data_IF_021654045795
#
_entry.id   IF_021654045795
#
_cell.length_a   1.000
_cell.length_b   1.000
_cell.length_c   1.000
_cell.angle_alpha   90.00
_cell.angle_beta   90.00
_cell.angle_gamma   90.00
#
_symmetry.space_group_name_H-M   'P 1'
#
loop_
_entity.id
_entity.type
_entity.pdbx_description
1 polymer ?
#
# COMPACT_ATOMS: atom_id res chain seq x y z
N UNK A 1 -19.27 4.97 7.98
CA UNK A 1 -18.11 5.18 6.76
C UNK A 1 -17.83 3.75 5.77
N UNK A 2 -18.47 4.13 4.96
CA UNK A 2 -18.22 3.02 3.43
C UNK A 2 -16.82 3.34 2.91
N UNK A 3 -16.28 2.01 3.12
CA UNK A 3 -14.85 2.72 1.70
C UNK A 3 -14.91 1.43 1.02
N UNK A 4 -14.81 1.73 -0.41
CA UNK A 4 -14.57 0.74 -1.30
C UNK A 4 -12.63 0.59 -1.94
N UNK A 5 -13.08 -0.34 -2.53
CA UNK A 5 -11.52 -0.73 -2.99
C UNK A 5 -11.47 -1.08 -4.39
N UNK A 6 -10.28 -0.24 -5.28
CA UNK A 6 -9.86 -1.04 -6.07
C UNK A 6 -8.52 -2.22 -6.17
N UNK A 7 -8.44 -2.98 -6.17
CA UNK A 7 -7.29 -4.24 -6.23
C UNK A 7 -6.72 -4.80 -7.60
N UNK A 8 -6.09 -4.68 -7.36
CA UNK A 8 -5.37 -6.13 -9.00
C UNK A 8 -4.56 -7.45 -8.45
N UNK A 9 -4.66 -7.79 -6.89
CA UNK A 9 -4.56 -8.85 -6.15
C UNK A 9 -5.79 -9.76 -5.53
N UNK A 10 -6.17 -10.62 -5.96
CA UNK A 10 -7.68 -10.67 -5.11
C UNK A 10 -6.80 -11.34 -3.16
N UNK A 11 -6.09 -11.67 -2.97
CA UNK A 11 -5.62 -11.32 -1.70
C UNK A 11 -5.66 -10.57 -0.98
N UNK A 12 -5.82 -9.44 -1.23
CA UNK A 12 -5.48 -8.09 -0.94
C UNK A 12 -7.02 -8.38 -0.41
N UNK A 13 -8.23 -8.48 -0.48
CA UNK A 13 -9.16 -8.21 0.27
C UNK A 13 -9.87 -8.72 1.40
N UNK A 14 -8.96 -10.14 2.13
CA UNK A 14 -8.66 -10.17 3.21
C UNK A 14 -7.72 -9.56 4.15
N UNK A 15 -7.17 -9.05 3.79
CA UNK A 15 -5.84 -8.24 4.34
C UNK A 15 -6.50 -6.99 5.10
N UNK A 16 -7.42 -6.64 4.14
CA UNK A 16 -7.71 -5.07 4.59
C UNK A 16 -9.03 -5.50 5.32
N UNK A 17 -9.49 -6.73 4.89
CA UNK A 17 -11.18 -6.83 6.11
C UNK A 17 -10.37 -7.40 7.18
N UNK A 18 -9.71 -7.62 7.99
CA UNK A 18 -8.70 -8.34 9.03
C UNK A 18 -8.19 -6.83 8.99
N UNK A 19 -7.35 -6.05 8.91
CA UNK A 19 -6.83 -5.04 9.43
C UNK A 19 -7.71 -3.53 9.73
N UNK A 20 -8.92 -3.94 8.87
CA UNK A 20 -10.65 -3.03 8.77
C UNK A 20 -10.95 -3.14 10.60
N UNK A 21 -11.01 -4.92 10.45
CA UNK A 21 -11.65 -5.20 11.85
C UNK A 21 -10.33 -4.58 13.39
N UNK A 22 -9.29 -4.97 13.30
CA UNK A 22 -8.24 -4.56 13.77
C UNK A 22 -8.34 -2.42 14.54
N UNK A 23 -8.97 -2.27 13.40
CA UNK A 23 -9.27 -0.66 13.52
C UNK A 23 -10.99 -0.29 13.78
N UNK A 24 -11.50 -1.22 13.97
CA UNK A 24 -12.69 -1.18 14.68
C UNK A 24 -14.09 -0.47 13.42
N UNK A 25 -13.26 -0.77 12.34
CA UNK A 25 -14.31 -0.45 10.73
C UNK A 25 -15.34 -1.82 10.90
N UNK A 26 -16.31 -1.27 10.49
CA UNK A 26 -17.59 -2.32 10.04
C UNK A 26 -17.20 -2.87 8.54
N UNK A 27 -16.74 -4.26 8.56
CA UNK A 27 -16.38 -5.03 7.42
C UNK A 27 -17.88 -5.36 6.14
N UNK A 28 -18.91 -5.25 6.92
CA UNK A 28 -20.09 -5.13 6.04
C UNK A 28 -20.26 -3.89 5.35
N UNK A 29 -19.76 -3.09 5.40
CA UNK A 29 -19.41 -1.32 5.06
C UNK A 29 -18.04 -1.28 4.03
N UNK A 30 -17.50 -2.34 3.63
CA UNK A 30 -16.21 -2.60 2.81
C UNK A 30 -17.29 -3.25 1.11
N UNK A 31 -16.43 -2.51 -0.05
CA UNK A 31 -17.13 -2.88 -1.21
C UNK A 31 -15.80 -3.08 -2.01
N UNK A 32 -15.14 -4.32 -2.59
CA UNK A 32 -13.51 -4.82 -2.98
C UNK A 32 -14.44 -5.30 -4.41
N UNK A 33 -13.48 -4.46 -4.97
CA UNK A 33 -13.41 -4.76 -6.52
C UNK A 33 -11.96 -4.95 -7.21
N UNK A 34 -11.67 -6.14 -7.91
CA UNK A 34 -10.37 -6.33 -8.29
C UNK A 34 -10.68 -6.47 -10.05
N UNK A 35 -9.66 -5.76 -10.58
CA UNK A 35 -9.24 -5.64 -11.82
C UNK A 35 -7.71 -6.40 -11.90
N UNK A 36 -7.23 -7.35 -11.79
CA UNK A 36 -5.98 -7.75 -11.80
C UNK A 36 -5.79 -7.47 -13.54
N UNK A 37 -6.95 -7.58 -14.32
CA UNK A 37 -6.61 -6.78 -15.92
C UNK A 37 -5.95 -5.86 -16.27
N UNK A 38 -6.31 -4.64 -15.48
CA UNK A 38 -5.86 -3.34 -15.83
C UNK A 38 -4.28 -3.49 -15.29
N UNK A 39 -3.90 -4.43 -14.59
CA UNK A 39 -2.42 -4.32 -13.92
C UNK A 39 -1.52 -5.23 -15.15
N UNK A 40 -2.06 -6.11 -15.46
CA UNK A 40 -1.70 -7.19 -16.19
C UNK A 40 -1.44 -6.33 -17.66
N UNK A 41 -2.60 -5.56 -18.51
CA UNK A 41 -2.23 -4.57 -19.57
C UNK A 41 -1.53 -3.44 -19.20
N UNK A 42 -1.23 -3.12 -18.29
CA UNK A 42 -0.25 -2.11 -18.16
C UNK A 42 1.14 -2.80 -18.28
N UNK A 43 1.66 -4.22 -17.74
CA UNK A 43 2.35 -4.65 -17.48
C UNK A 43 2.90 -5.27 -19.00
N UNK A 44 1.77 -6.05 -19.94
CA UNK A 44 1.81 -5.98 -21.08
C UNK A 44 2.45 -5.04 -22.22
N UNK A 45 1.57 -4.06 -21.97
CA UNK A 45 2.12 -3.00 -22.93
C UNK A 45 3.24 -2.09 -22.52
N UNK A 46 4.05 -2.70 -21.53
CA UNK A 46 4.96 -1.93 -21.06
C UNK A 46 5.27 -0.60 -20.83
N UNK A 47 3.98 -0.06 -20.77
CA UNK A 47 3.55 1.44 -20.02
C UNK A 47 2.21 1.40 -19.95
N UNK A 48 1.70 2.31 -18.91
CA UNK A 48 0.55 2.72 -18.94
C UNK A 48 0.56 4.13 -19.44
N UNK A 49 -0.69 3.71 -20.55
CA UNK A 49 -0.89 4.53 -21.36
C UNK A 49 -2.29 5.33 -21.16
N UNK A 50 -2.33 6.45 -22.10
CA UNK A 50 -3.85 7.06 -21.44
C UNK A 50 -5.26 6.55 -21.50
N UNK A 51 -5.46 5.17 -22.42
CA UNK A 51 -6.59 4.92 -22.26
C UNK A 51 -6.67 4.09 -20.98
N UNK A 52 -5.76 3.13 -21.04
CA UNK A 52 -5.37 2.34 -19.29
C UNK A 52 -5.61 3.49 -18.32
N UNK A 53 -5.14 4.35 -18.20
CA UNK A 53 -5.51 5.01 -16.68
C UNK A 53 -6.79 6.18 -16.73
N UNK A 54 -7.23 6.48 -18.03
CA UNK A 54 -8.57 6.32 -18.49
C UNK A 54 -9.57 5.23 -17.87
N UNK A 55 -9.51 4.14 -18.13
CA UNK A 55 -10.15 2.97 -17.96
C UNK A 55 -10.18 3.05 -16.27
N UNK A 56 -8.48 2.99 -15.79
CA UNK A 56 -8.65 3.13 -14.38
C UNK A 56 -9.51 4.40 -13.40
N UNK A 57 -9.82 5.53 -13.90
CA UNK A 57 -10.15 6.05 -13.49
C UNK A 57 -11.80 6.38 -13.60
N UNK A 58 -12.11 5.97 -14.63
CA UNK A 58 -13.21 5.13 -14.51
C UNK A 58 -13.96 4.01 -13.52
N UNK A 59 -13.06 3.24 -13.12
CA UNK A 59 -13.58 2.48 -12.24
C UNK A 59 -13.37 3.52 -10.90
N UNK A 60 -12.63 4.01 -10.29
CA UNK A 60 -12.54 4.66 -9.46
C UNK A 60 -13.67 5.73 -9.22
N UNK A 61 -13.72 6.40 -10.28
CA UNK A 61 -15.23 6.94 -10.20
C UNK A 61 -16.54 6.85 -9.68
N UNK A 62 -16.75 5.16 -10.45
CA UNK A 62 -17.57 4.38 -10.08
C UNK A 62 -17.73 3.76 -8.98
N UNK A 63 -16.59 3.45 -8.11
CA UNK A 63 -16.88 2.75 -6.46
C UNK A 63 -17.09 4.36 -5.88
N UNK A 64 -16.32 5.59 -6.14
CA UNK A 64 -16.61 6.67 -5.57
C UNK A 64 -18.09 7.29 -5.51
N UNK A 65 -18.49 6.94 -6.08
CA UNK A 65 -20.15 7.47 -6.37
C UNK A 65 -21.32 7.04 -5.16
N UNK A 66 -20.37 5.67 -4.61
CA UNK A 66 -21.50 4.63 -3.73
C UNK A 66 -20.32 4.64 -2.04
N UNK A 67 -19.14 5.33 -2.20
CA UNK A 67 -18.77 5.48 -0.94
C UNK A 67 -18.39 6.88 -0.09
N UNK A 68 -17.73 6.68 0.80
CA UNK A 68 -17.16 8.00 1.76
C UNK A 68 -16.15 8.11 0.98
N UNK A 69 -15.11 7.06 0.83
CA UNK A 69 -13.74 7.29 -0.18
C UNK A 69 -13.34 5.91 -0.38
N UNK A 70 -12.59 5.87 -1.28
CA UNK A 70 -11.68 4.99 -2.28
C UNK A 70 -10.36 4.60 -1.52
N UNK A 71 -9.83 3.38 -1.96
CA UNK A 71 -8.72 3.37 -1.58
C UNK A 71 -8.27 2.68 -3.19
N UNK A 72 -6.82 3.03 -3.51
CA UNK A 72 -6.13 2.25 -4.70
C UNK A 72 -5.19 1.73 -4.05
N UNK A 73 -5.39 0.25 -4.55
CA UNK A 73 -4.36 -0.85 -3.26
C UNK A 73 -3.20 -0.91 -4.56
N UNK A 74 -3.02 -0.84 -5.59
CA UNK A 74 -1.61 -1.12 -6.79
C UNK A 74 -1.22 0.22 -7.05
N UNK A 75 -0.08 0.14 -6.61
CA UNK A 75 1.23 0.95 -6.88
C UNK A 75 1.26 1.88 -8.49
N UNK A 76 1.37 0.22 -9.32
CA UNK A 76 1.35 0.61 -10.82
C UNK A 76 0.33 1.19 -10.97
N UNK A 77 -1.06 1.15 -10.84
CA UNK A 77 -1.97 1.90 -11.27
C UNK A 77 -2.55 3.34 -10.66
N UNK A 78 -1.34 3.69 -9.44
CA UNK A 78 -1.48 4.99 -8.76
C UNK A 78 -1.31 6.08 -10.20
N UNK A 79 -0.30 6.16 -11.05
CA UNK A 79 -0.26 7.30 -12.01
C UNK A 79 -1.41 7.80 -12.32
N UNK A 80 -2.84 7.23 -12.63
CA UNK A 80 -4.04 7.34 -13.11
C UNK A 80 -4.65 8.60 -11.91
N UNK A 81 -4.22 8.25 -10.85
CA UNK A 81 -4.91 9.08 -9.78
C UNK A 81 -4.12 10.90 -10.17
N UNK A 82 -3.25 10.37 -10.14
CA UNK A 82 -2.82 11.88 -10.25
C UNK A 82 -3.48 12.56 -11.89
N UNK A 83 -4.09 12.24 -12.29
CA UNK A 83 -4.78 12.76 -13.34
C UNK A 83 -6.23 13.55 -12.97
N UNK A 84 -6.31 12.93 -11.69
CA UNK A 84 -7.85 13.58 -11.65
C UNK A 84 -8.05 14.88 -10.90
N UNK A 85 -8.91 15.78 -11.69
CA UNK A 85 -8.52 17.22 -10.89
C UNK A 85 -9.54 16.85 -9.66
N UNK A 86 -10.66 16.77 -9.20
CA UNK A 86 -11.55 16.46 -8.07
C UNK A 86 -12.36 15.46 -8.27
N UNK A 87 -12.37 14.92 -6.78
CA UNK A 87 -13.40 14.01 -6.30
C UNK A 87 -14.08 14.43 -5.39
N UNK A 88 -15.08 13.98 -5.24
CA UNK A 88 -16.58 14.09 -4.19
C UNK A 88 -16.26 13.86 -3.07
N UNK A 89 -15.55 12.70 -2.97
CA UNK A 89 -14.74 11.77 -2.00
C UNK A 89 -13.29 11.39 -2.02
N UNK A 90 -12.60 11.69 -0.93
CA UNK A 90 -10.92 10.84 -1.12
C UNK A 90 -11.26 9.87 -1.46
N UNK A 91 -10.21 9.67 -2.55
CA UNK A 91 -9.02 8.66 -3.16
C UNK A 91 -8.03 8.53 -2.71
N UNK A 92 -7.40 7.79 -1.88
CA UNK A 92 -6.06 7.32 -1.24
C UNK A 92 -5.38 6.25 -2.07
N UNK A 93 -4.26 6.65 -2.51
CA UNK A 93 -3.36 5.66 -3.04
C UNK A 93 -2.59 5.14 -1.75
N UNK A 94 -2.72 3.63 -1.34
CA UNK A 94 -2.36 2.98 -0.63
C UNK A 94 -0.25 2.91 -0.26
N UNK A 95 0.40 3.21 -1.57
CA UNK A 95 1.40 3.24 -1.68
C UNK A 95 1.56 4.71 -1.40
N UNK A 96 0.50 5.87 -1.43
CA UNK A 96 1.35 7.28 -0.93
C UNK A 96 0.89 7.19 0.41
N UNK A 97 -0.24 6.84 1.23
CA UNK A 97 -0.28 6.92 2.58
C UNK A 97 1.02 6.03 3.32
N UNK A 98 1.49 4.93 2.98
CA UNK A 98 2.47 4.51 3.10
C UNK A 98 4.08 5.13 3.12
N UNK A 99 4.14 5.87 2.00
CA UNK A 99 5.28 6.61 2.13
C UNK A 99 5.04 7.74 3.15
N UNK A 100 3.96 8.43 3.42
CA UNK A 100 4.10 9.66 3.80
C UNK A 100 3.93 9.50 5.54
N UNK A 101 3.30 7.89 5.96
CA UNK A 101 3.71 7.59 7.13
C UNK A 101 4.59 7.23 7.68
N UNK A 102 6.10 6.94 6.32
CA UNK A 102 7.06 6.47 6.83
C UNK A 102 7.51 7.67 7.15
N UNK A 103 7.53 9.08 6.05
CA UNK A 103 8.41 10.13 5.88
C UNK A 103 8.02 10.82 7.29
N UNK A 104 6.53 11.09 8.00
CA UNK A 104 6.49 11.34 9.55
C UNK A 104 7.34 10.74 10.51
N UNK A 105 7.85 9.61 10.31
CA UNK A 105 8.63 9.05 11.36
C UNK A 105 10.26 9.77 11.30
N UNK A 106 10.73 9.46 9.99
CA UNK A 106 12.24 9.93 9.84
C UNK A 106 12.79 9.18 10.00
N UNK A 107 14.43 9.67 9.91
CA UNK A 107 15.61 8.33 10.09
C UNK A 107 15.62 7.94 8.52
N UNK A 108 16.57 6.77 8.44
CA UNK A 108 16.98 5.46 7.81
C UNK A 108 15.31 4.92 7.66
N UNK A 109 15.05 5.23 6.60
CA UNK A 109 13.57 4.23 6.11
C UNK A 109 14.11 3.57 4.81
N UNK A 110 14.13 1.71 5.24
CA UNK A 110 14.35 0.64 4.54
C UNK A 110 12.86 0.13 3.90
N UNK A 111 12.66 0.15 2.44
CA UNK A 111 11.29 -0.04 1.84
C UNK A 111 11.43 -1.54 1.35
N UNK A 112 10.81 -2.89 1.93
CA UNK A 112 11.18 -3.99 1.70
C UNK A 112 9.43 -4.24 0.30
N UNK A 113 10.19 -4.92 -1.36
CA UNK A 113 9.58 -4.73 -1.98
C UNK A 113 9.79 -6.09 -2.64
N UNK A 114 8.83 -6.86 -3.15
CA UNK A 114 8.74 -7.93 -3.75
C UNK A 114 8.48 -8.41 -4.98
N UNK A 115 8.40 -7.08 -6.12
CA UNK A 115 8.77 -6.69 -7.29
C UNK A 115 9.95 -5.79 -7.74
N UNK A 116 10.75 -6.62 -8.44
CA UNK A 116 11.94 -5.95 -8.92
C UNK A 116 11.66 -4.54 -9.86
N UNK A 117 10.47 -4.45 -10.24
CA UNK A 117 10.29 -3.31 -10.82
C UNK A 117 9.69 -2.53 -10.64
N UNK A 118 9.29 -2.90 -9.51
CA UNK A 118 8.72 -1.54 -8.45
C UNK A 118 9.71 -0.94 -7.71
N UNK A 119 11.00 -1.60 -7.73
CA UNK A 119 11.86 -0.96 -6.80
C UNK A 119 11.91 1.03 -6.52
N UNK A 120 12.01 0.93 -8.00
CA UNK A 120 12.76 2.12 -8.38
C UNK A 120 11.39 3.52 -8.22
N UNK A 121 10.10 2.83 -9.23
CA UNK A 121 9.02 3.27 -8.75
C UNK A 121 8.92 3.73 -6.68
N UNK A 122 9.17 2.78 -6.08
CA UNK A 122 8.80 3.07 -5.14
C UNK A 122 9.99 3.65 -4.54
N UNK A 123 11.13 4.05 -5.04
CA UNK A 123 12.16 4.91 -4.19
C UNK A 123 11.59 5.93 -4.57
N UNK A 124 11.88 6.03 -5.75
CA UNK A 124 10.88 8.15 -5.94
C UNK A 124 9.62 8.47 -5.36
N UNK A 125 8.75 7.72 -5.07
CA UNK A 125 7.58 7.46 -4.05
C UNK A 125 8.13 8.06 -2.77
N UNK A 126 8.42 7.46 -1.97
CA UNK A 126 9.39 7.52 -0.40
C UNK A 126 10.33 8.83 -0.54
N UNK A 127 11.39 9.34 -1.03
CA UNK A 127 11.75 10.25 -1.92
C UNK A 127 10.74 11.74 -1.51
N UNK A 128 10.23 11.48 -2.54
CA UNK A 128 9.15 12.48 -2.43
C UNK A 128 8.30 13.10 -1.53
N UNK A 129 8.22 12.19 -0.24
CA UNK A 129 7.17 12.16 0.94
C UNK A 129 8.15 12.51 2.07
N UNK A 130 10.03 12.07 1.60
CA UNK A 130 10.53 12.14 2.88
C UNK A 130 10.28 13.66 3.20
N UNK A 131 10.54 13.64 4.90
CA UNK A 131 10.33 15.29 5.45
C UNK A 131 11.79 15.06 5.59
N UNK A 132 12.00 16.62 6.58
CA UNK A 132 13.71 17.14 6.77
C UNK A 132 14.54 16.38 7.70
N UNK A 133 13.18 14.99 7.84
CA UNK A 133 14.01 14.11 9.30
C UNK A 133 14.22 13.08 8.49
N UNK A 134 14.23 12.66 7.60
CA UNK A 134 14.30 11.50 6.74
C UNK A 134 16.21 11.59 6.54
N UNK A 135 16.68 10.88 6.38
CA UNK A 135 18.15 10.42 6.15
C UNK A 135 18.83 9.80 5.32
N UNK A 136 18.22 8.73 4.66
CA UNK A 136 17.90 8.19 3.65
C UNK A 136 16.74 7.14 3.37
N UNK A 137 16.69 7.11 1.87
CA UNK A 137 15.52 5.67 1.59
C UNK A 137 16.44 4.78 1.01
N UNK A 138 16.17 3.57 1.65
CA UNK A 138 16.68 2.44 0.71
C UNK A 138 15.08 2.06 0.46
N UNK A 139 15.76 0.68 -0.89
CA UNK A 139 14.60 -0.30 -1.26
C UNK A 139 15.32 -1.19 -1.39
N UNK A 140 14.91 -2.41 -1.06
CA UNK A 140 14.91 -3.79 -0.68
C UNK A 140 14.29 -4.90 -1.79
N UNK A 141 14.75 -5.33 -2.80
CA UNK A 141 14.37 -6.41 -3.57
C UNK A 141 14.51 -7.91 -2.79
N UNK A 142 13.02 -8.25 -2.10
CA UNK A 142 13.06 -10.04 -1.32
C UNK A 142 13.00 -10.29 -2.53
N UNK A 143 13.87 -10.73 -3.04
CA UNK A 143 13.72 -12.01 -4.29
C UNK A 143 13.06 -13.44 -3.60
N UNK A 144 12.20 -13.90 -4.73
CA UNK A 144 11.03 -15.42 -4.84
C UNK A 144 9.70 -14.88 -3.62
N UNK A 145 10.01 -14.23 -2.81
CA UNK A 145 8.61 -13.84 -2.05
C UNK A 145 7.32 -13.96 -2.99
N UNK A 146 7.56 -12.82 -4.01
CA UNK A 146 6.41 -12.87 -5.01
C UNK A 146 6.00 -14.20 -5.54
N UNK A 147 7.21 -15.26 -5.49
CA UNK A 147 7.32 -16.82 -6.36
C UNK A 147 6.01 -17.36 -5.31
N UNK A 148 6.78 -17.65 -4.00
CA UNK A 148 6.28 -17.89 -3.13
C UNK A 148 5.01 -17.59 -2.58
N UNK A 149 4.20 -16.21 -2.78
CA UNK A 149 3.19 -15.83 -2.57
C UNK A 149 2.47 -16.55 -3.48
N UNK A 150 2.83 -16.66 -4.82
CA UNK A 150 1.70 -17.18 -6.16
C UNK A 150 1.53 -18.65 -5.91
N UNK A 151 2.32 -18.98 -5.48
CA UNK A 151 2.00 -20.60 -5.11
C UNK A 151 1.71 -21.19 -3.96
N UNK A 152 1.05 -20.31 -3.55
CA UNK A 152 0.21 -20.51 -2.08
C UNK A 152 0.99 -21.03 -0.67
N UNK A 153 2.50 -20.98 -0.85
CA UNK A 153 3.55 -21.48 0.19
C UNK A 153 3.68 -20.10 1.14
N UNK A 154 2.55 -19.65 1.54
CA UNK A 154 1.98 -18.31 2.80
C UNK A 154 3.04 -18.11 3.46
N UNK A 155 3.30 -19.20 4.80
CA UNK A 155 3.94 -19.36 6.11
C UNK A 155 5.26 -18.80 5.52
N UNK A 156 6.32 -19.31 4.66
CA UNK A 156 7.67 -19.59 3.60
C UNK A 156 7.32 -18.34 3.59
N UNK A 157 6.17 -17.18 2.82
CA UNK A 157 6.72 -16.12 1.92
C UNK A 157 6.33 -14.99 3.12
N UNK A 158 5.50 -15.47 4.46
CA UNK A 158 5.56 -14.39 5.71
C UNK A 158 6.96 -14.38 6.52
N UNK A 159 7.29 -15.76 6.60
CA UNK A 159 8.74 -15.60 6.91
C UNK A 159 9.90 -15.17 6.63
N UNK A 160 10.16 -15.18 5.52
CA UNK A 160 10.64 -14.45 4.31
C UNK A 160 10.95 -12.55 4.47
N UNK A 161 10.02 -12.12 4.65
CA UNK A 161 9.49 -10.78 4.57
C UNK A 161 9.67 -10.32 6.19
N UNK A 162 9.69 -10.87 7.16
CA UNK A 162 10.27 -10.53 8.64
C UNK A 162 11.46 -10.86 8.61
N UNK A 163 12.45 -11.61 8.34
CA UNK A 163 13.59 -12.17 8.53
C UNK A 163 14.06 -10.90 7.61
N UNK A 164 13.43 -10.57 6.37
CA UNK A 164 14.34 -9.06 5.91
C UNK A 164 14.35 -7.78 6.00
N UNK A 165 13.04 -8.26 7.23
CA UNK A 165 12.34 -6.52 8.37
C UNK A 165 13.43 -6.82 9.41
N UNK A 166 13.77 -7.97 10.30
CA UNK A 166 14.38 -8.21 10.79
C UNK A 166 16.20 -7.66 10.74
N UNK A 167 16.55 -8.05 9.76
CA UNK A 167 18.20 -7.83 9.15
C UNK A 167 18.06 -6.10 8.78
N UNK A 168 17.49 -5.33 7.79
CA UNK A 168 16.99 -4.13 7.89
C UNK A 168 16.99 -3.28 8.95
N UNK A 169 16.49 -3.74 10.50
CA UNK A 169 16.15 -3.02 11.81
C UNK A 169 17.97 -2.99 11.93
N UNK A 170 18.71 -3.96 12.17
CA UNK A 170 20.08 -4.75 12.30
C UNK A 170 21.48 -3.65 11.86
N UNK A 171 20.41 -3.33 10.31
CA UNK A 171 21.63 -2.32 10.02
C UNK A 171 20.98 -1.18 9.77
N UNK A 172 20.46 -0.92 10.43
CA UNK A 172 20.67 0.66 11.34
C UNK A 172 19.03 1.30 10.91
N UNK A 173 17.94 0.71 10.28
CA UNK A 173 16.86 1.71 9.71
C UNK A 173 16.30 1.80 11.01
N UNK A 174 15.83 2.85 10.87
CA UNK A 174 14.57 3.53 11.91
C UNK A 174 13.12 3.13 11.35
N UNK A 175 13.09 2.71 10.39
CA UNK A 175 11.43 2.67 9.61
C UNK A 175 11.51 1.51 8.81
N UNK A 176 11.06 0.35 8.66
CA UNK A 176 11.23 -0.51 7.33
C UNK A 176 9.61 -0.34 7.36
N UNK A 177 9.12 -0.43 6.17
CA UNK A 177 8.12 -0.62 5.06
C UNK A 177 7.85 -1.91 4.26
N UNK A 178 6.22 -2.22 4.07
CA UNK A 178 6.45 -2.86 3.28
C UNK A 178 5.42 -2.62 1.83
N UNK A 179 6.14 -2.52 0.81
CA UNK A 179 5.65 -2.04 -0.01
C UNK A 179 4.15 -2.61 -0.67
N UNK A 180 4.14 -3.85 -0.42
CA UNK A 180 2.77 -4.35 -1.17
C UNK A 180 1.46 -4.87 -0.04
N UNK A 181 0.45 -4.78 -0.12
CA UNK A 181 -0.49 -4.62 1.07
C UNK A 181 -0.55 -5.96 1.22
N UNK A 182 -0.51 -7.07 0.57
CA UNK A 182 -0.45 -8.74 0.64
C UNK A 182 0.69 -9.17 2.10
N UNK A 183 2.11 -8.42 2.10
CA UNK A 183 2.64 -8.45 3.00
C UNK A 183 2.76 -8.01 4.29
N UNK A 184 1.37 -7.34 4.65
CA UNK A 184 0.96 -7.05 5.52
C UNK A 184 1.09 -7.50 7.12
N UNK A 185 0.24 -9.23 6.49
CA UNK A 185 0.20 -9.89 7.48
C UNK A 185 1.78 -10.76 8.32
N UNK A 186 2.68 -9.95 7.41
CA UNK A 186 4.11 -10.47 7.98
C UNK A 186 4.74 -9.83 8.95
N UNK A 187 3.65 -7.94 9.17
CA UNK A 187 4.39 -7.55 10.77
C UNK A 187 4.49 -8.18 11.54
N UNK A 188 3.24 -9.22 11.76
CA UNK A 188 3.06 -9.54 13.21
C UNK A 188 4.14 -10.71 13.46
N UNK A 189 5.29 -11.05 12.92
CA UNK A 189 6.54 -12.17 12.44
C UNK A 189 7.64 -11.30 12.77
N UNK A 190 7.69 -10.22 12.86
CA UNK A 190 8.93 -8.97 13.38
C UNK A 190 8.93 -8.81 14.55
N UNK A 191 10.33 -9.28 15.02
CA UNK A 191 10.47 -9.12 16.38
C UNK A 191 11.46 -8.52 17.04
N UNK A 192 11.98 -7.39 16.61
CA UNK A 192 12.84 -6.39 16.91
C UNK A 192 12.43 -4.85 17.13
N UNK A 193 11.06 -5.46 17.91
CA UNK A 193 10.18 -4.20 19.09
C UNK A 193 9.95 -2.86 18.13
N UNK A 194 10.49 -3.07 17.08
CA UNK A 194 9.97 -1.81 15.96
C UNK A 194 9.01 -2.71 15.02
N UNK A 195 7.15 -2.55 15.14
CA UNK A 195 6.84 -3.22 13.93
C UNK A 195 7.19 -2.50 12.86
N UNK A 196 6.83 -3.03 11.25
CA UNK A 196 7.40 -2.58 10.39
C UNK A 196 5.65 -1.84 9.98
N UNK A 197 5.92 -0.89 8.98
CA UNK A 197 4.77 0.06 8.37
C UNK A 197 4.35 -0.84 7.02
N UNK A 198 2.86 -0.80 6.89
CA UNK A 198 2.41 -1.67 5.88
C UNK A 198 0.83 -0.85 5.15
N UNK A 199 1.20 -1.11 4.08
CA UNK A 199 0.08 0.50 3.19
C UNK A 199 -1.25 0.09 3.25
N UNK A 200 -1.68 -1.01 4.40
CA UNK A 200 -2.87 -1.34 4.20
C UNK A 200 -3.69 -0.08 5.86
N UNK A 201 -2.97 -0.28 6.67
CA UNK A 201 -3.14 0.01 8.09
C UNK A 201 -2.74 1.88 7.83
N UNK A 202 -1.74 2.04 7.00
CA UNK A 202 -1.24 3.36 6.46
C UNK A 202 -2.89 4.00 6.04
N UNK A 203 -3.24 3.11 4.56
CA UNK A 203 -4.28 3.48 4.03
C UNK A 203 -5.73 4.19 4.89
N UNK A 204 -6.05 2.98 5.22
CA UNK A 204 -7.24 3.24 6.58
C UNK A 204 -7.45 4.14 7.36
N UNK A 205 -6.20 3.83 7.75
CA UNK A 205 -5.86 5.49 8.94
C UNK A 205 -6.06 6.93 8.50
N UNK A 206 -5.30 6.82 7.17
CA UNK A 206 -5.39 8.25 5.92
C UNK A 206 -7.28 8.32 5.43
N UNK A 207 -7.54 7.20 5.43
CA UNK A 207 -9.17 7.94 5.04
C UNK A 207 -9.63 8.22 6.62
N UNK A 208 -9.89 7.70 7.38
CA UNK A 208 -10.46 7.66 8.81
C UNK A 208 -9.92 9.13 9.34
N UNK A 209 -8.82 9.74 9.13
CA UNK A 209 -8.63 10.75 9.03
C UNK A 209 -9.01 12.36 8.51
N UNK A 210 -8.98 11.80 7.22
CA UNK A 210 -9.47 12.42 6.12
C UNK A 210 -10.96 12.70 6.01
N UNK A 211 -12.05 11.64 6.87
CA UNK A 211 -13.44 11.64 7.07
C UNK A 211 -14.40 12.09 8.29
N UNK A 212 -13.07 11.60 9.08
CA UNK A 212 -13.94 11.94 10.47
C UNK A 212 -13.16 13.19 10.75
N UNK A 213 -12.74 13.83 10.52
CA UNK A 213 -12.17 15.39 10.54
C UNK A 213 -11.08 15.32 11.75
N UNK A 214 -10.51 16.87 12.35
CA UNK A 214 -9.31 16.69 12.85
C UNK A 214 -9.40 16.14 14.24
N UNK A 215 -8.61 14.93 14.33
CA UNK A 215 -8.14 13.98 15.50
C UNK A 215 -8.64 15.13 16.16
N UNK A 216 -9.39 14.65 17.34
CA UNK A 216 -9.78 14.85 18.65
C UNK A 216 -8.18 14.25 19.29
N UNK A 217 -7.16 15.27 19.82
CA UNK A 217 -5.63 14.65 20.06
C UNK A 217 -6.05 13.78 21.59
N UNK A 218 -5.75 12.56 21.93
CA UNK A 218 -5.14 12.09 23.03
C UNK A 218 -3.90 11.90 23.58
#
# INVERSE_FOLDING_TARGET
>A
MRISFLHTVDGNKRVFDDAAKTLGLRVDNLLHEVRSDLREAVQDAGTFSAALKGETNRCLLALAAHADAVILTCATLGPAVEELESTQVPIVRADVALAAAAGKVGGKITVLCAVEAAVEPTRKLFERHASDTVTSVDVIHIARVWALFKSDNIDECFAAIAASANEAYEAGATVVAYAHPWMAPAVNLARNGSQPLDSVHAALRTVMQRIGGPSLGI
#
